data_IF_691947567220
#
_entry.id   IF_691947567220
#
_cell.length_a   1.000
_cell.length_b   1.000
_cell.length_c   1.000
_cell.angle_alpha   90.00
_cell.angle_beta   90.00
_cell.angle_gamma   90.00
#
_symmetry.space_group_name_H-M   'P 1'
#
loop_
_entity.id
_entity.type
_entity.pdbx_description
1 polymer ?
#
# COMPACT_ATOMS: atom_id res chain seq x y z
N UNK A 1 3.60 32.43 -7.80
CA UNK A 1 5.23 32.15 -7.61
C UNK A 1 5.78 33.32 -7.27
N UNK A 2 5.72 34.55 -6.79
CA UNK A 2 6.57 35.43 -6.49
C UNK A 2 6.66 35.33 -5.14
N UNK A 3 5.81 35.05 -4.43
CA UNK A 3 5.30 34.48 -2.71
C UNK A 3 6.60 33.04 -2.95
N UNK A 4 6.66 32.28 -3.44
CA UNK A 4 7.94 30.95 -3.33
C UNK A 4 8.86 31.79 -3.46
N UNK A 5 9.32 32.81 -4.70
CA UNK A 5 10.64 32.89 -4.60
C UNK A 5 10.95 33.95 -3.61
N UNK A 6 10.32 34.75 -2.50
CA UNK A 6 10.60 35.53 -1.69
C UNK A 6 10.70 34.56 -0.62
N UNK A 7 10.32 33.59 -0.49
CA UNK A 7 10.90 32.22 0.67
C UNK A 7 9.25 32.84 1.47
N UNK A 8 7.97 33.01 1.32
CA UNK A 8 7.11 33.99 1.87
C UNK A 8 6.15 32.47 1.93
N UNK A 9 6.35 31.68 2.96
CA UNK A 9 5.70 30.02 3.18
C UNK A 9 4.72 29.70 4.27
N UNK A 10 3.84 31.07 4.72
CA UNK A 10 2.75 31.46 5.71
C UNK A 10 1.48 31.05 5.50
N UNK A 11 0.68 31.47 5.96
CA UNK A 11 -0.95 31.57 5.78
C UNK A 11 -1.04 32.27 4.35
N UNK A 12 -0.25 33.55 4.41
CA UNK A 12 -0.18 34.11 2.86
C UNK A 12 -0.57 33.13 1.52
N UNK A 13 0.93 32.49 1.32
CA UNK A 13 1.00 31.84 0.45
C UNK A 13 -0.60 30.38 0.35
N UNK A 14 -0.61 29.80 2.10
CA UNK A 14 -1.76 29.07 1.88
C UNK A 14 -3.01 29.48 1.77
N UNK A 15 -3.37 30.76 1.92
CA UNK A 15 -4.71 31.60 1.20
C UNK A 15 -4.59 31.64 -0.36
N UNK A 16 -3.49 31.75 -0.74
CA UNK A 16 -3.23 31.77 -2.33
C UNK A 16 -3.07 30.75 -3.19
N UNK A 17 -2.89 29.55 -2.47
CA UNK A 17 -3.02 28.35 -2.93
C UNK A 17 -4.49 27.46 -2.72
N UNK A 18 -5.32 28.01 -1.48
CA UNK A 18 -7.03 27.70 -1.36
C UNK A 18 -7.80 28.23 -2.44
N UNK A 19 -7.27 29.76 -3.30
CA UNK A 19 -7.55 30.37 -4.16
C UNK A 19 -7.67 29.90 -5.28
N UNK A 20 -5.74 29.33 -5.62
CA UNK A 20 -5.53 28.84 -6.55
C UNK A 20 -6.72 27.38 -6.82
N UNK A 21 -6.53 26.37 -5.83
CA UNK A 21 -7.71 25.29 -5.59
C UNK A 21 -9.08 25.37 -6.22
N UNK A 22 -9.57 26.72 -5.46
CA UNK A 22 -10.74 27.46 -5.94
C UNK A 22 -11.12 27.62 -7.16
N UNK A 23 -10.64 27.99 -7.88
CA UNK A 23 -9.90 28.41 -9.34
C UNK A 23 -9.94 27.52 -10.27
N UNK A 24 -10.18 25.89 -10.06
CA UNK A 24 -9.74 24.60 -10.53
C UNK A 24 -8.21 24.30 -10.80
N UNK A 25 -7.69 24.83 -10.29
CA UNK A 25 -6.11 24.41 -10.36
C UNK A 25 -5.94 23.09 -9.79
N UNK A 26 -5.59 22.28 -10.39
CA UNK A 26 -5.31 20.85 -9.93
C UNK A 26 -4.23 20.44 -8.95
N UNK A 27 -4.06 19.30 -8.37
CA UNK A 27 -3.13 19.05 -7.22
C UNK A 27 -2.50 18.67 -8.34
N UNK A 28 -2.00 18.05 -9.51
CA UNK A 28 -0.97 17.53 -10.43
C UNK A 28 -0.53 19.34 -10.96
N UNK A 29 -1.71 20.02 -11.39
CA UNK A 29 -0.87 21.27 -12.06
C UNK A 29 -0.16 22.19 -10.89
N UNK A 30 -0.50 22.34 -9.66
CA UNK A 30 -0.02 23.09 -8.34
C UNK A 30 1.52 22.65 -8.46
N UNK A 31 1.58 21.02 -8.19
CA UNK A 31 2.65 20.11 -8.21
C UNK A 31 4.15 20.78 -9.29
N UNK A 32 3.35 20.75 -10.44
CA UNK A 32 4.44 21.55 -12.06
C UNK A 32 4.34 22.79 -11.11
N UNK A 33 3.80 23.47 -11.13
CA UNK A 33 4.26 24.93 -10.64
C UNK A 33 5.23 25.02 -9.92
N UNK A 34 5.10 24.53 -8.69
CA UNK A 34 6.07 24.38 -7.59
C UNK A 34 7.40 24.11 -7.84
N UNK A 35 7.38 22.42 -8.63
CA UNK A 35 8.42 21.98 -9.24
C UNK A 35 9.14 22.99 -10.17
N UNK A 36 8.57 23.47 -10.84
CA UNK A 36 9.00 24.68 -11.97
C UNK A 36 9.77 25.43 -11.25
N UNK A 37 9.11 26.74 -10.20
CA UNK A 37 9.41 27.23 -9.47
C UNK A 37 10.91 27.21 -8.48
N UNK A 38 10.97 25.55 -8.21
CA UNK A 38 12.29 25.20 -7.31
C UNK A 38 13.54 25.54 -8.07
N UNK A 39 13.71 25.72 -9.79
CA UNK A 39 14.69 25.52 -10.57
C UNK A 39 15.11 26.74 -10.75
N UNK A 40 14.54 27.68 -9.96
CA UNK A 40 14.79 29.40 -9.87
C UNK A 40 15.17 29.97 -8.48
N UNK A 41 13.97 29.61 -7.57
CA UNK A 41 13.96 30.29 -6.50
C UNK A 41 14.78 28.90 -5.18
N UNK A 42 14.77 27.77 -5.81
CA UNK A 42 15.57 26.64 -4.95
C UNK A 42 15.20 25.93 -3.87
N UNK A 43 15.35 24.76 -4.46
CA UNK A 43 14.11 23.61 -3.74
C UNK A 43 14.01 23.90 -1.86
N UNK A 44 14.44 24.53 -1.14
CA UNK A 44 13.86 24.78 0.02
C UNK A 44 12.67 25.44 0.10
N UNK A 45 12.65 26.58 -0.53
CA UNK A 45 11.58 26.98 -0.76
C UNK A 45 10.16 26.08 -1.72
N UNK A 46 10.69 25.70 -2.39
CA UNK A 46 9.78 24.65 -2.88
C UNK A 46 8.97 23.88 -2.38
N UNK A 47 10.20 22.76 -1.00
CA UNK A 47 9.51 21.86 -0.05
C UNK A 47 8.56 22.61 0.77
N UNK A 48 9.10 23.93 0.95
CA UNK A 48 7.94 24.62 1.97
C UNK A 48 6.47 24.82 1.90
N UNK A 49 6.67 25.17 0.25
CA UNK A 49 5.60 25.47 -0.65
C UNK A 49 4.47 24.26 -0.74
N UNK A 50 5.56 22.84 -1.13
CA UNK A 50 4.88 21.42 -1.02
C UNK A 50 4.05 21.30 -0.21
N UNK A 51 4.35 21.18 0.97
CA UNK A 51 4.11 21.08 2.26
C UNK A 51 2.53 21.71 2.60
N UNK A 52 2.71 22.77 2.20
CA UNK A 52 0.59 23.38 2.53
C UNK A 52 -0.11 23.32 1.26
N UNK A 53 0.86 22.96 -0.09
CA UNK A 53 -0.05 22.45 -0.81
C UNK A 53 -0.90 21.14 -0.51
N UNK A 54 -0.13 20.18 0.08
CA UNK A 54 -0.50 18.93 0.65
C UNK A 54 -1.67 19.23 1.20
N UNK A 55 -1.28 20.03 2.44
CA UNK A 55 -2.34 20.80 3.53
C UNK A 55 -3.80 21.43 2.66
N UNK A 56 -3.81 21.68 1.98
CA UNK A 56 -4.85 22.32 0.70
C UNK A 56 -5.42 21.27 -0.15
N UNK A 57 -5.09 20.22 -0.50
CA UNK A 57 -5.44 19.25 -1.66
C UNK A 57 -5.55 18.26 -0.45
N UNK A 58 -5.51 18.16 0.80
CA UNK A 58 -5.73 16.77 1.49
C UNK A 58 -6.66 16.15 1.32
N UNK A 59 -8.18 17.19 1.24
CA UNK A 59 -9.79 16.09 0.79
C UNK A 59 -9.40 15.33 -0.51
N UNK A 60 -8.84 16.16 -1.76
CA UNK A 60 -8.90 15.20 -2.86
C UNK A 60 -8.18 14.33 -3.01
N UNK A 61 -7.21 14.22 -1.94
CA UNK A 61 -6.63 12.47 -1.70
C UNK A 61 -7.20 11.85 -1.19
N UNK A 62 -8.05 12.43 -0.14
CA UNK A 62 -8.90 11.28 0.48
C UNK A 62 -10.51 10.70 -0.16
N UNK A 63 -10.77 11.85 -0.87
CA UNK A 63 -11.75 11.24 -1.79
C UNK A 63 -11.48 10.58 -3.13
N UNK A 64 -10.16 10.21 -3.64
CA UNK A 64 -9.16 9.69 -4.42
C UNK A 64 -9.46 8.15 -4.00
N UNK A 65 -8.93 8.41 -2.66
CA UNK A 65 -8.83 7.16 -1.89
C UNK A 65 -9.82 6.41 -1.69
N UNK A 66 -11.35 7.35 -1.22
CA UNK A 66 -12.34 6.60 -1.10
C UNK A 66 -12.88 6.28 -2.27
N UNK A 67 -12.54 6.70 -3.69
CA UNK A 67 -13.18 6.71 -4.61
C UNK A 67 -12.46 4.94 -4.92
N UNK A 68 -11.04 5.11 -5.26
CA UNK A 68 -10.39 3.91 -5.24
C UNK A 68 -11.23 2.78 -4.36
N UNK A 69 -11.70 2.55 -3.04
CA UNK A 69 -12.37 1.76 -2.56
C UNK A 69 -13.31 1.33 -2.75
N UNK A 70 -14.41 2.05 -3.67
CA UNK A 70 -15.31 1.85 -4.49
C UNK A 70 -15.03 0.70 -5.68
N UNK A 71 -13.84 0.69 -6.28
CA UNK A 71 -13.81 0.36 -7.69
C UNK A 71 -12.92 -1.09 -7.25
N UNK A 72 -12.20 -1.31 -6.12
CA UNK A 72 -11.58 -2.66 -5.81
C UNK A 72 -12.20 -3.82 -6.10
N UNK A 73 -11.59 -4.97 -6.84
CA UNK A 73 -11.75 -6.13 -7.81
C UNK A 73 -12.56 -7.08 -6.38
N UNK A 74 -12.47 -7.05 -5.38
CA UNK A 74 -13.18 -8.37 -5.21
C UNK A 74 -13.63 -7.59 -3.38
N UNK A 75 -15.28 -7.99 -2.81
CA UNK A 75 -15.35 -7.38 -1.25
C UNK A 75 -14.40 -6.86 -0.65
N UNK A 76 -14.46 -6.34 0.32
CA UNK A 76 -12.92 -6.06 1.23
C UNK A 76 -12.80 -6.87 2.38
N UNK A 77 -13.65 -7.38 2.57
CA UNK A 77 -14.54 -8.92 3.37
C UNK A 77 -14.36 -8.56 5.31
N UNK A 78 -14.00 -8.84 5.87
CA UNK A 78 -13.86 -9.22 7.33
C UNK A 78 -12.60 -7.99 7.59
N UNK A 79 -12.34 -7.08 8.73
CA UNK A 79 -11.43 -7.13 9.95
C UNK A 79 -10.74 -8.44 9.78
N UNK A 80 -8.99 -8.11 10.13
CA UNK A 80 -8.09 -9.36 10.11
C UNK A 80 -7.91 -9.11 11.68
N UNK A 81 -8.95 -9.34 12.67
CA UNK A 81 -8.73 -9.10 13.94
C UNK A 81 -7.56 -10.11 14.28
N UNK A 82 -7.50 -11.49 13.60
CA UNK A 82 -6.57 -12.46 14.42
C UNK A 82 -5.44 -12.72 14.16
N UNK A 83 -5.06 -11.72 13.66
CA UNK A 83 -3.04 -11.19 12.79
C UNK A 83 -3.38 -9.86 13.12
N UNK A 84 -4.17 -9.00 13.27
CA UNK A 84 -3.96 -7.58 13.84
C UNK A 84 -2.73 -7.18 13.97
N UNK A 85 -1.86 -7.95 15.73
CA UNK A 85 -0.49 -7.85 15.86
C UNK A 85 0.46 -7.87 14.78
N UNK A 86 0.24 -8.60 13.85
CA UNK A 86 1.47 -8.64 12.58
C UNK A 86 1.55 -7.45 11.69
N UNK A 87 0.63 -6.81 11.75
CA UNK A 87 0.35 -5.56 10.55
C UNK A 87 0.33 -4.44 11.57
N UNK A 88 0.72 -3.33 10.58
CA UNK A 88 0.71 -1.75 10.66
C UNK A 88 -0.50 -1.23 10.03
N UNK A 89 -1.20 -0.39 10.66
CA UNK A 89 -2.27 0.13 9.83
C UNK A 89 -3.70 -1.40 9.47
N UNK A 90 -4.56 -1.14 8.79
CA UNK A 90 -5.69 -1.90 8.55
C UNK A 90 -5.70 -2.93 7.71
N UNK A 91 -5.93 -4.41 7.98
CA UNK A 91 -6.38 -4.98 6.95
C UNK A 91 -7.50 -6.01 7.26
N UNK A 92 -7.95 -6.88 5.59
CA UNK A 92 -9.26 -7.43 5.49
C UNK A 92 -8.73 -8.49 5.12
N UNK A 93 -9.71 -9.22 5.43
CA UNK A 93 -9.42 -10.90 4.84
C UNK A 93 -11.16 -11.08 4.08
N UNK A 94 -11.19 -11.95 3.17
CA UNK A 94 -12.26 -12.49 2.64
C UNK A 94 -11.81 -13.96 2.08
N UNK A 95 -12.12 -15.32 2.39
CA UNK A 95 -11.71 -16.53 2.13
C UNK A 95 -12.19 -16.59 0.79
N UNK A 96 -12.13 -16.95 -0.20
CA UNK A 96 -12.55 -17.30 -1.88
C UNK A 96 -12.25 -18.61 -1.93
N UNK A 97 -11.66 -19.71 -0.67
CA UNK A 97 -12.05 -21.10 -1.23
C UNK A 97 -13.64 -21.52 -1.00
N UNK A 98 -14.27 -22.09 -1.93
CA UNK A 98 -15.57 -22.63 -1.82
C UNK A 98 -15.45 -23.15 -0.38
N UNK A 99 -16.69 -23.35 0.29
CA UNK A 99 -17.26 -23.95 1.21
C UNK A 99 -18.07 -25.20 0.88
N UNK A 100 -18.22 -25.16 0.22
CA UNK A 100 -19.37 -26.30 -0.69
C UNK A 100 -18.82 -27.53 -1.39
N UNK A 101 -17.58 -27.99 -0.29
CA UNK A 101 -17.26 -29.41 -1.40
C UNK A 101 -17.37 -30.62 -0.32
N UNK A 102 -18.13 -31.43 -1.56
CA UNK A 102 -18.80 -32.36 -1.06
C UNK A 102 -18.09 -33.22 0.23
N UNK A 103 -18.52 -34.07 0.92
CA UNK A 103 -18.13 -34.89 2.09
C UNK A 103 -17.04 -36.09 1.21
N UNK A 104 -15.70 -36.20 1.82
CA UNK A 104 -14.98 -36.82 1.14
C UNK A 104 -13.95 -36.30 0.07
N UNK A 105 -13.93 -35.11 -0.48
CA UNK A 105 -13.49 -34.81 -1.30
C UNK A 105 -12.06 -33.58 -0.65
N UNK A 106 -11.25 -33.39 -1.28
CA UNK A 106 -9.87 -32.81 -0.47
C UNK A 106 -10.20 -31.60 -1.14
N UNK A 107 -10.06 -30.16 -0.24
CA UNK A 107 -10.23 -28.96 -0.41
C UNK A 107 -9.46 -28.67 -1.44
N UNK A 108 -10.10 -27.88 -2.58
CA UNK A 108 -9.35 -26.89 -3.52
C UNK A 108 -8.31 -26.22 -2.69
N UNK A 109 -7.13 -25.88 -3.49
CA UNK A 109 -6.51 -25.07 -2.86
C UNK A 109 -6.61 -23.68 -2.30
N UNK A 110 -6.44 -23.89 -0.83
CA UNK A 110 -7.04 -22.61 0.30
C UNK A 110 -6.34 -21.31 -0.73
N UNK A 111 -7.34 -20.26 -0.66
CA UNK A 111 -7.13 -18.81 -1.48
C UNK A 111 -8.05 -17.64 -0.53
N UNK A 112 -7.46 -16.77 -0.12
CA UNK A 112 -7.80 -15.62 0.44
C UNK A 112 -7.68 -13.85 -0.43
N UNK A 113 -8.68 -13.02 -0.50
CA UNK A 113 -8.38 -12.20 -0.90
C UNK A 113 -7.92 -10.91 0.00
N UNK A 114 -6.50 -10.91 0.33
CA UNK A 114 -6.44 -9.63 1.15
C UNK A 114 -6.54 -8.09 0.64
N UNK A 115 -7.13 -7.24 1.35
CA UNK A 115 -6.95 -5.87 1.08
C UNK A 115 -6.51 -5.43 2.36
N UNK A 116 -5.61 -4.41 1.97
CA UNK A 116 -4.95 -3.60 2.42
C UNK A 116 -5.69 -2.00 2.29
N UNK A 117 -5.97 -1.35 3.45
CA UNK A 117 -6.48 -0.07 3.34
C UNK A 117 -4.56 0.50 3.54
N UNK A 118 -4.94 1.97 2.60
CA UNK A 118 -3.66 2.69 2.11
C UNK A 118 -2.58 2.88 3.44
N UNK A 119 -1.08 2.75 2.81
CA UNK A 119 -0.44 2.82 3.96
C UNK A 119 -0.12 0.98 5.01
N UNK A 120 -1.12 0.32 4.92
CA UNK A 120 -1.45 -0.60 5.82
C UNK A 120 -0.46 -1.49 5.42
N UNK A 121 0.53 -2.34 5.98
CA UNK A 121 1.55 -3.71 5.78
C UNK A 121 1.87 -4.46 6.72
N UNK A 122 2.02 -5.44 6.18
CA UNK A 122 2.63 -6.69 7.06
C UNK A 122 3.73 -6.70 7.77
N UNK A 123 4.50 -7.15 8.62
CA UNK A 123 5.47 -7.52 9.60
C UNK A 123 6.25 -7.87 8.56
N UNK A 124 7.89 -7.97 8.41
CA UNK A 124 8.43 -9.23 7.84
C UNK A 124 8.00 -10.61 8.47
N UNK A 125 8.16 -11.58 7.80
CA UNK A 125 7.82 -12.97 8.25
C UNK A 125 8.23 -13.93 7.14
N UNK A 126 8.23 -14.92 7.98
CA UNK A 126 8.98 -16.48 6.65
C UNK A 126 7.56 -17.52 6.66
N UNK A 127 7.61 -17.97 5.68
CA UNK A 127 7.03 -19.13 5.78
C UNK A 127 7.66 -20.06 5.06
N UNK A 128 7.50 -21.41 6.21
CA UNK A 128 8.23 -22.72 5.80
C UNK A 128 7.13 -24.10 5.92
N UNK A 129 7.79 -24.27 5.17
CA UNK A 129 7.15 -25.76 4.51
C UNK A 129 6.34 -25.23 3.30
N UNK A 130 5.71 -23.90 2.92
CA UNK A 130 5.23 -23.90 1.80
C UNK A 130 5.81 -22.59 1.11
N UNK A 131 5.90 -22.49 -0.48
CA UNK A 131 5.55 -20.89 -1.34
C UNK A 131 4.34 -20.18 -1.07
N UNK A 132 4.81 -19.17 -1.03
CA UNK A 132 3.45 -17.90 -0.93
C UNK A 132 3.14 -17.48 -2.43
N UNK A 133 1.85 -17.73 -2.98
CA UNK A 133 1.64 -16.59 -4.02
C UNK A 133 0.47 -15.19 -4.10
N UNK A 134 1.35 -14.29 -4.35
CA UNK A 134 0.32 -13.05 -4.71
C UNK A 134 -0.43 -12.74 -5.85
N UNK A 135 -1.17 -12.88 -5.90
CA UNK A 135 -1.74 -12.33 -6.97
C UNK A 135 -2.73 -10.99 -7.33
N UNK A 136 -1.55 -9.86 -7.39
CA UNK A 136 -2.17 -8.55 -7.30
C UNK A 136 -3.60 -8.35 -8.27
N UNK A 137 -5.09 -7.80 -7.76
CA UNK A 137 -5.83 -7.96 -8.39
C UNK A 137 -6.72 -6.44 -8.24
N UNK A 138 -6.21 -5.60 -7.65
CA UNK A 138 -6.84 -4.29 -7.27
C UNK A 138 -5.67 -3.45 -6.85
N UNK A 139 -5.73 -1.91 -6.71
CA UNK A 139 -4.71 -0.65 -6.36
C UNK A 139 -3.38 -1.08 -6.37
N UNK A 140 -2.58 -0.44 -5.80
CA UNK A 140 -0.86 -0.42 -5.61
C UNK A 140 -0.31 -0.59 -4.42
N UNK A 141 1.00 -1.13 -4.47
CA UNK A 141 1.30 -1.89 -3.05
C UNK A 141 2.49 -1.88 -3.25
N UNK A 142 2.95 -2.83 -2.00
CA UNK A 142 4.95 -2.73 -2.51
C UNK A 142 4.91 -4.74 -2.12
N UNK A 143 5.89 -5.16 -2.42
CA UNK A 143 6.52 -6.55 -2.40
C UNK A 143 8.17 -5.88 -2.02
N UNK A 144 9.11 -6.54 -0.52
CA UNK A 144 10.02 -6.68 -0.30
C UNK A 144 10.44 -8.11 0.28
N UNK A 145 11.63 -8.61 -0.12
CA UNK A 145 12.40 -9.41 0.51
C UNK A 145 13.99 -8.78 1.29
N UNK A 146 13.96 -9.28 2.63
CA UNK A 146 15.55 -8.54 3.02
C UNK A 146 16.42 -8.96 2.47
N UNK A 147 16.75 -7.87 2.48
CA UNK A 147 18.08 -6.79 2.17
C UNK A 147 18.14 -6.77 0.31
N UNK A 148 17.11 -6.64 -0.44
CA UNK A 148 16.89 -6.29 -1.69
C UNK A 148 15.90 -5.02 -1.81
N UNK A 149 16.12 -4.12 -2.58
CA UNK A 149 14.98 -3.04 -2.77
C UNK A 149 13.52 -3.59 -2.90
N UNK A 150 12.64 -2.76 -2.46
CA UNK A 150 11.07 -2.88 -2.45
C UNK A 150 11.02 -3.06 -3.87
N UNK A 151 9.68 -3.61 -4.48
CA UNK A 151 9.44 -3.69 -5.77
C UNK A 151 8.06 -3.32 -5.34
N UNK A 152 6.91 -2.21 -6.59
CA UNK A 152 6.05 -1.64 -6.67
C UNK A 152 4.91 -2.87 -7.55
N UNK A 153 3.71 -2.85 -6.57
CA UNK A 153 3.16 -4.02 -7.67
C UNK A 153 1.89 -3.33 -8.10
N UNK A 154 0.99 -3.20 -8.74
CA UNK A 154 0.19 -2.97 -9.35
C UNK A 154 -0.83 -4.54 -9.84
N UNK A 155 -2.29 -4.39 -10.02
CA UNK A 155 -3.20 -5.09 -10.78
C UNK A 155 -2.72 -6.21 -11.75
N UNK A 156 -2.70 -7.16 -11.49
CA UNK A 156 -1.97 -8.00 -12.83
C UNK A 156 -0.56 -8.67 -12.50
N UNK A 157 -0.07 -8.08 -11.79
CA UNK A 157 1.69 -8.65 -11.28
C UNK A 157 1.13 -9.99 -10.13
N UNK A 158 2.25 -10.58 -10.39
CA UNK A 158 1.66 -11.99 -9.88
C UNK A 158 3.34 -12.05 -9.12
N UNK A 159 3.30 -12.63 -7.83
CA UNK A 159 5.04 -12.76 -6.87
C UNK A 159 4.46 -14.21 -6.40
N UNK A 160 5.93 -15.14 -6.49
CA UNK A 160 5.89 -16.32 -5.97
C UNK A 160 7.19 -16.25 -5.09
N UNK A 161 6.67 -16.52 -3.76
CA UNK A 161 7.86 -16.01 -2.80
C UNK A 161 8.04 -17.66 -2.22
N UNK A 162 8.95 -17.96 -2.76
CA UNK A 162 10.07 -19.05 -2.05
C UNK A 162 9.87 -19.50 -0.60
N UNK A 163 9.56 -20.75 -0.26
CA UNK A 163 9.79 -21.20 0.96
C UNK A 163 11.70 -20.43 1.83
N UNK A 164 11.08 -19.86 3.29
CA UNK A 164 12.47 -19.51 3.97
C UNK A 164 12.81 -18.33 3.33
N UNK A 165 12.35 -17.33 2.74
CA UNK A 165 12.29 -15.96 2.12
C UNK A 165 11.94 -15.05 3.48
N UNK A 166 12.65 -14.43 3.87
CA UNK A 166 12.21 -13.21 4.92
C UNK A 166 11.83 -12.49 3.90
N UNK A 167 10.48 -11.96 4.14
CA UNK A 167 9.55 -10.65 3.29
C UNK A 167 8.52 -9.89 3.60
N UNK A 168 8.16 -8.97 3.00
CA UNK A 168 6.91 -8.14 3.66
C UNK A 168 6.08 -7.83 2.47
N UNK A 169 5.00 -7.50 2.52
CA UNK A 169 3.80 -6.68 1.45
C UNK A 169 3.36 -5.82 1.89
N UNK A 170 2.82 -5.49 1.63
CA UNK A 170 1.24 -4.27 1.87
C UNK A 170 1.07 -3.21 0.69
N UNK A 171 0.31 -2.31 1.38
CA UNK A 171 -0.51 -1.15 0.02
C UNK A 171 0.64 -0.03 0.16
N UNK A 172 0.45 0.80 -0.73
CA UNK A 172 1.20 2.15 -0.64
C UNK A 172 0.23 3.12 -0.15
N UNK A 173 0.89 4.10 0.25
CA UNK A 173 0.83 5.19 1.66
C UNK A 173 -0.29 5.32 0.88
N UNK A 174 -0.75 5.85 -0.38
CA UNK A 174 -1.36 6.89 -0.53
C UNK A 174 -3.14 5.78 -1.72
N UNK A 175 -2.74 4.56 -1.89
CA UNK A 175 -3.46 3.30 -2.27
C UNK A 175 -3.97 2.09 -1.87
N UNK A 176 -5.66 1.77 -1.54
CA UNK A 176 -5.87 0.73 -1.31
C UNK A 176 -4.75 -0.78 -2.26
N UNK A 177 -4.71 -1.90 -1.70
CA UNK A 177 -4.20 -2.89 -2.43
C UNK A 177 -4.83 -4.10 -2.12
N UNK A 178 -5.33 -4.73 -2.86
CA UNK A 178 -5.97 -6.24 -2.81
C UNK A 178 -5.13 -7.15 -3.66
N UNK A 179 -4.81 -8.16 -3.13
CA UNK A 179 -4.28 -9.48 -3.62
C UNK A 179 -4.86 -10.73 -3.34
N UNK A 180 -5.03 -11.85 -3.89
CA UNK A 180 -5.19 -13.21 -3.83
C UNK A 180 -4.23 -13.84 -3.35
N UNK A 181 -4.02 -14.26 -1.86
CA UNK A 181 -3.48 -14.82 -1.54
C UNK A 181 -3.53 -16.55 -1.62
N UNK A 182 -2.52 -17.19 -1.87
CA UNK A 182 -2.47 -18.99 -1.89
C UNK A 182 -0.69 -19.65 -1.11
N UNK A 183 -1.30 -20.66 -0.51
CA UNK A 183 0.06 -21.05 -0.29
C UNK A 183 0.12 -22.52 -0.88
N UNK A 184 1.45 -22.96 -1.90
CA UNK A 184 1.45 -24.49 -1.86
C UNK A 184 2.61 -25.04 -1.63
N UNK A 185 2.21 -25.85 -0.96
CA UNK A 185 2.90 -26.89 -0.48
C UNK A 185 3.98 -27.13 -0.66
N UNK A 186 5.44 -27.33 -0.24
CA UNK A 186 6.84 -28.04 -0.93
C UNK A 186 6.56 -29.47 -0.43
N UNK A 187 6.82 -30.42 -1.52
CA UNK A 187 6.98 -31.83 -1.72
C UNK A 187 8.09 -32.03 -0.31
N UNK A 188 7.31 -33.29 0.29
CA UNK A 188 7.91 -33.57 1.67
C UNK A 188 7.83 -32.60 3.00
N UNK A 189 7.06 -32.18 2.91
CA UNK A 189 6.36 -31.16 4.12
C UNK A 189 5.25 -31.87 4.62
N UNK A 190 4.87 -31.93 6.12
CA UNK A 190 3.64 -32.42 6.44
C UNK A 190 2.58 -31.38 6.69
N UNK A 191 1.68 -31.70 5.91
CA UNK A 191 0.13 -30.51 5.40
C UNK A 191 -0.15 -30.08 6.72
N UNK A 192 0.08 -28.01 7.45
CA UNK A 192 -0.67 -27.89 8.30
C UNK A 192 1.11 -27.90 9.35
N UNK A 193 1.92 -28.24 9.00
CA UNK A 193 2.99 -27.92 9.83
C UNK A 193 4.00 -27.21 10.22
N UNK A 194 3.82 -26.16 9.74
CA UNK A 194 4.81 -24.82 9.62
C UNK A 194 3.98 -23.92 9.53
N UNK A 195 3.69 -23.03 11.18
CA UNK A 195 3.13 -21.71 11.42
C UNK A 195 4.08 -20.69 10.39
N UNK A 196 3.50 -19.53 10.10
CA UNK A 196 4.22 -18.10 9.51
C UNK A 196 5.15 -17.75 10.79
N UNK A 197 6.55 -17.77 10.36
CA UNK A 197 7.56 -17.24 11.12
C UNK A 197 7.00 -15.52 11.51
N UNK A 198 6.72 -14.83 12.48
CA UNK A 198 6.25 -13.79 12.13
C UNK A 198 7.48 -12.75 13.20
N UNK A 199 8.00 -11.73 12.37
CA UNK A 199 8.85 -11.02 12.58
C UNK A 199 9.22 -9.74 12.79
N UNK A 200 10.01 -8.66 12.75
CA UNK A 200 9.93 -6.93 13.50
C UNK A 200 9.01 -6.84 12.32
N UNK A 201 8.44 -5.55 12.95
CA UNK A 201 7.70 -4.54 12.13
C UNK A 201 8.48 -4.14 10.73
N UNK A 202 7.86 -3.75 9.72
CA UNK A 202 8.75 -2.50 9.17
C UNK A 202 9.27 -1.28 9.40
N UNK A 203 9.67 -0.60 9.35
CA UNK A 203 10.03 0.52 10.01
C UNK A 203 8.98 1.30 9.30
N UNK A 204 9.24 2.75 10.28
CA UNK A 204 8.25 3.72 9.95
C UNK A 204 9.51 4.36 8.46
N UNK A 205 10.45 4.56 8.71
CA UNK A 205 12.07 5.15 8.52
C UNK A 205 12.04 4.43 6.94
N UNK A 206 11.49 2.98 6.45
CA UNK A 206 12.20 2.15 5.68
C UNK A 206 10.70 2.65 4.61
N UNK A 207 9.44 2.27 5.18
CA UNK A 207 8.50 2.23 4.24
C UNK A 207 8.50 3.81 3.98
N UNK A 208 8.79 4.86 4.42
CA UNK A 208 8.89 6.31 4.13
C UNK A 208 9.92 6.75 3.20
N UNK A 209 10.80 5.79 2.51
CA UNK A 209 11.65 6.19 1.62
C UNK A 209 10.81 5.27 0.27
N UNK A 210 9.67 4.96 0.68
CA UNK A 210 9.16 4.56 -0.72
C UNK A 210 7.57 5.17 -1.09
#
# INVERSE_FOLDING_TARGET
TSLISQGITDSSLKYHLQTAKNNGITRTEIAEIITHIAFYAGWPKAWAAFNLAKEVWADEVAQEVSDEANHLAFPIGNPNTAYAKYFTGNSHLAPLTPKNIGEGEQTALPMSNVTFEPGCRNHWHIHHGARQMLICVSGKGWYQEWGKPAIPLKAGDVVDIPEGVKHWHGAQKDSWFQHIATHVQVENTCPGSAPNEWLEPVSEEEYNKL
#
